data_IF_033157222508
#
_entry.id   IF_033157222508
#
_cell.length_a   1.000
_cell.length_b   1.000
_cell.length_c   1.000
_cell.angle_alpha   90.00
_cell.angle_beta   90.00
_cell.angle_gamma   90.00
#
_symmetry.space_group_name_H-M   'P 1'
#
loop_
_entity.id
_entity.type
_entity.pdbx_description
1 polymer ?
#
# COMPACT_ATOMS: atom_id res chain seq x y z
N UNK A 1 -12.19 -3.32 8.28
CA UNK A 1 -12.51 -3.77 6.67
C UNK A 1 -11.42 -4.95 6.59
N UNK A 2 -10.36 -5.15 6.97
CA UNK A 2 -9.32 -6.25 6.60
C UNK A 2 -10.13 -7.49 7.56
N UNK A 3 -10.28 -7.19 8.98
CA UNK A 3 -10.78 -8.33 9.47
C UNK A 3 -11.78 -9.31 9.07
N UNK A 4 -11.53 -10.64 8.77
CA UNK A 4 -12.11 -11.63 8.81
C UNK A 4 -11.44 -12.01 7.59
N UNK A 5 -10.52 -11.73 6.80
CA UNK A 5 -9.69 -12.19 5.18
C UNK A 5 -8.36 -13.28 5.63
N UNK A 6 -8.12 -13.60 7.22
CA UNK A 6 -7.55 -14.03 7.57
C UNK A 6 -7.59 -15.84 6.68
N UNK A 7 -8.57 -16.26 6.33
CA UNK A 7 -8.64 -17.36 5.11
C UNK A 7 -8.24 -16.83 4.27
N UNK A 8 -7.72 -15.78 3.90
CA UNK A 8 -7.19 -15.44 2.13
C UNK A 8 -5.48 -15.25 2.53
N UNK A 9 -4.94 -15.00 4.22
CA UNK A 9 -3.80 -15.10 4.26
C UNK A 9 -3.35 -13.59 4.50
N UNK A 10 -4.78 -12.72 4.63
CA UNK A 10 -4.31 -11.06 5.41
C UNK A 10 -4.10 -11.60 6.59
N UNK A 11 -3.15 -11.03 7.30
CA UNK A 11 -2.85 -11.13 8.79
C UNK A 11 -2.17 -9.51 9.44
N UNK A 12 -2.97 -8.84 9.85
CA UNK A 12 -2.79 -7.11 10.49
C UNK A 12 -2.27 -6.81 11.04
N UNK A 13 -1.37 -6.88 11.40
CA UNK A 13 -0.48 -5.50 12.65
C UNK A 13 -1.22 -4.41 13.09
N UNK A 14 -1.81 -4.57 14.12
CA UNK A 14 -3.15 -3.32 14.39
C UNK A 14 -2.08 -2.08 14.93
N UNK A 15 -0.99 -1.78 15.39
CA UNK A 15 0.02 -1.16 15.84
C UNK A 15 1.31 -0.74 14.69
N UNK A 16 1.02 -1.40 13.74
CA UNK A 16 2.43 -1.02 12.10
C UNK A 16 0.67 -0.28 11.44
N UNK A 17 -0.41 -0.66 11.42
CA UNK A 17 -1.84 -0.17 10.61
C UNK A 17 -2.17 1.51 11.25
N UNK A 18 -1.26 1.52 12.68
CA UNK A 18 -1.93 3.07 13.72
C UNK A 18 -1.06 3.94 13.36
N UNK A 19 -1.33 4.03 11.45
CA UNK A 19 -0.19 5.71 11.58
C UNK A 19 -0.95 5.86 9.60
N UNK A 20 -0.55 7.40 9.41
CA UNK A 20 -1.45 8.24 8.60
C UNK A 20 -0.44 8.55 8.00
N UNK A 21 -0.36 8.73 6.57
CA UNK A 21 0.46 9.79 5.08
C UNK A 21 1.97 9.07 5.85
N UNK A 22 1.90 7.76 5.89
CA UNK A 22 3.64 7.23 5.36
C UNK A 22 3.28 5.88 4.48
N UNK A 23 4.44 5.58 3.70
CA UNK A 23 4.66 4.33 3.54
C UNK A 23 5.01 3.29 4.39
N UNK A 24 4.04 2.63 4.86
CA UNK A 24 4.62 1.13 5.48
C UNK A 24 3.85 -0.30 5.87
N UNK A 25 4.11 -1.14 5.81
CA UNK A 25 3.85 -2.54 5.60
C UNK A 25 2.90 -2.57 6.96
N UNK A 26 1.42 -3.14 7.37
CA UNK A 26 0.98 -3.05 8.22
C UNK A 26 0.32 -5.01 8.27
N UNK A 27 0.98 -6.17 7.37
CA UNK A 27 1.29 -7.35 8.12
C UNK A 27 1.96 -7.72 8.95
N UNK A 28 1.32 -8.64 9.18
CA UNK A 28 2.06 -9.50 10.55
C UNK A 28 3.58 -10.13 9.65
N UNK A 29 4.69 -9.84 10.26
CA UNK A 29 5.73 -11.09 9.40
C UNK A 29 5.12 -12.49 9.33
N UNK A 30 5.93 -12.94 8.27
CA UNK A 30 5.48 -14.30 7.66
C UNK A 30 4.10 -14.71 7.54
N UNK A 31 2.91 -13.77 7.01
CA UNK A 31 2.06 -13.62 6.51
C UNK A 31 2.25 -13.87 5.03
N UNK A 32 0.77 -14.60 4.73
CA UNK A 32 0.98 -15.04 2.97
C UNK A 32 0.81 -13.82 2.40
N UNK A 33 0.19 -13.16 2.37
CA UNK A 33 -0.33 -12.26 1.48
C UNK A 33 -0.17 -10.60 2.30
N UNK A 34 0.97 -9.92 1.86
CA UNK A 34 1.49 -8.74 2.09
C UNK A 34 0.62 -7.50 2.16
N UNK A 35 -0.09 -6.56 3.31
CA UNK A 35 -0.95 -5.39 3.51
C UNK A 35 0.55 -4.27 3.55
N UNK A 36 0.03 -3.34 2.82
CA UNK A 36 1.05 -1.60 2.52
C UNK A 36 -0.41 -0.58 2.41
N UNK A 37 0.36 0.53 3.40
CA UNK A 37 -0.28 1.54 3.26
C UNK A 37 0.48 2.12 2.54
N UNK A 38 0.09 2.69 1.32
CA UNK A 38 0.94 3.75 0.17
C UNK A 38 0.36 4.78 0.20
N UNK A 39 0.14 6.03 1.04
CA UNK A 39 -0.03 7.22 0.51
C UNK A 39 0.14 7.76 -1.42
N UNK A 40 -1.19 7.77 -2.49
CA UNK A 40 -1.08 8.31 -3.44
C UNK A 40 0.02 9.56 -3.49
N UNK A 41 0.08 9.62 -5.17
CA UNK A 41 0.41 11.14 -5.35
C UNK A 41 0.11 11.13 -6.86
N UNK A 42 -1.22 11.97 -7.07
CA UNK A 42 -1.75 12.15 -8.40
C UNK A 42 -0.82 12.84 -9.49
N UNK A 43 0.03 14.09 -8.46
CA UNK A 43 0.31 14.51 -9.88
C UNK A 43 1.49 13.95 -10.33
N UNK A 44 1.92 13.29 -9.33
CA UNK A 44 3.49 12.66 -9.81
C UNK A 44 2.76 11.59 -11.32
N UNK A 45 1.82 10.64 -10.73
CA UNK A 45 1.63 10.16 -11.89
C UNK A 45 1.44 10.93 -12.85
N UNK A 46 0.35 11.45 -13.50
CA UNK A 46 0.39 12.63 -14.33
C UNK A 46 1.45 13.20 -14.86
N UNK A 47 2.41 13.38 -14.17
CA UNK A 47 3.49 14.60 -14.51
C UNK A 47 4.74 13.25 -15.52
N UNK A 48 4.73 12.15 -15.07
CA UNK A 48 5.28 10.76 -15.53
C UNK A 48 4.75 10.61 -16.64
N UNK A 49 3.72 10.08 -16.92
CA UNK A 49 2.34 10.11 -18.15
C UNK A 49 2.82 10.80 -18.87
N UNK A 50 2.99 12.01 -18.52
CA UNK A 50 3.49 13.32 -19.57
C UNK A 50 4.13 13.34 -20.13
N UNK A 51 5.46 12.87 -19.13
CA UNK A 51 6.85 13.05 -19.64
C UNK A 51 7.11 11.41 -20.98
N UNK A 52 6.40 10.58 -20.35
CA UNK A 52 6.47 9.46 -21.27
C UNK A 52 6.13 9.85 -22.46
N UNK A 53 4.55 10.51 -22.81
CA UNK A 53 4.10 10.76 -23.81
C UNK A 53 5.06 11.82 -25.06
N UNK A 54 5.73 12.67 -23.96
CA UNK A 54 6.48 13.68 -24.81
C UNK A 54 7.77 13.27 -25.57
N UNK A 55 8.51 11.97 -24.62
CA UNK A 55 9.88 11.58 -24.67
C UNK A 55 10.02 10.64 -26.08
N UNK A 56 8.63 9.94 -26.61
CA UNK A 56 9.03 9.34 -27.76
C UNK A 56 9.16 10.09 -29.00
#
# INVERSE_FOLDING_TARGET
ILKGLEFLGVEVDTERNNVRGKVREISKEGCKVNAFVIPTNEELVIARDTVELISK
#
